data_IF_647368769518
#
_entry.id   IF_647368769518
#
_cell.length_a   1.000
_cell.length_b   1.000
_cell.length_c   1.000
_cell.angle_alpha   90.00
_cell.angle_beta   90.00
_cell.angle_gamma   90.00
#
_symmetry.space_group_name_H-M   'P 1'
#
loop_
_entity.id
_entity.type
_entity.pdbx_description
1 polymer ?
#
# COMPACT_ATOMS: atom_id res chain seq x y z
N UNK A 1 -53.87 16.75 35.83
CA UNK A 1 -52.27 17.02 34.88
C UNK A 1 -52.25 15.97 33.84
N UNK A 2 -52.02 15.96 32.95
CA UNK A 2 -51.68 14.31 31.81
C UNK A 2 -49.93 14.66 32.04
N UNK A 3 -49.25 13.84 32.46
CA UNK A 3 -48.05 13.80 32.06
C UNK A 3 -47.78 13.35 30.77
N UNK A 4 -47.34 14.05 29.45
CA UNK A 4 -46.66 13.42 28.40
C UNK A 4 -45.48 12.55 28.18
N UNK A 5 -45.77 11.58 27.97
CA UNK A 5 -44.65 10.73 27.12
C UNK A 5 -43.67 11.30 26.00
N UNK A 6 -42.53 11.50 26.35
CA UNK A 6 -41.75 11.51 25.10
C UNK A 6 -41.01 10.76 24.98
N UNK A 7 -40.57 9.70 23.86
CA UNK A 7 -39.65 8.95 23.97
C UNK A 7 -38.43 9.58 23.35
N UNK A 8 -37.36 9.85 24.08
CA UNK A 8 -36.08 10.50 24.06
C UNK A 8 -35.52 9.10 22.89
N UNK A 9 -35.06 9.72 21.54
CA UNK A 9 -34.43 9.76 20.96
C UNK A 9 -33.24 9.28 20.69
N UNK A 10 -32.95 7.24 20.49
CA UNK A 10 -31.45 7.24 20.38
C UNK A 10 -30.19 8.02 19.97
N UNK A 11 -29.52 8.72 20.43
CA UNK A 11 -28.69 9.47 19.57
C UNK A 11 -27.44 8.18 19.05
N UNK A 12 -27.94 8.14 17.96
CA UNK A 12 -26.92 7.64 16.79
C UNK A 12 -25.59 7.74 17.49
N UNK A 13 -24.94 6.60 18.21
CA UNK A 13 -23.49 6.82 18.28
C UNK A 13 -22.43 6.77 16.93
N UNK A 14 -22.00 7.92 16.15
CA UNK A 14 -21.12 8.03 15.32
C UNK A 14 -19.75 7.26 15.61
N UNK A 15 -19.95 5.80 15.59
CA UNK A 15 -18.51 5.10 15.99
C UNK A 15 -18.00 5.52 14.16
N UNK A 16 -17.06 6.31 14.38
CA UNK A 16 -15.72 7.47 13.43
C UNK A 16 -15.13 5.90 13.39
N UNK A 17 -15.66 4.74 12.18
CA UNK A 17 -14.35 3.89 12.10
C UNK A 17 -13.40 4.42 11.19
N UNK A 18 -12.03 5.11 12.60
CA UNK A 18 -10.97 5.12 11.24
C UNK A 18 -10.80 4.71 10.35
N UNK A 19 -11.18 4.32 9.24
CA UNK A 19 -10.51 3.92 7.88
C UNK A 19 -8.49 4.05 7.66
N UNK A 20 -8.56 2.85 8.18
CA UNK A 20 -7.13 2.38 7.99
C UNK A 20 -6.12 3.80 6.70
N UNK A 21 -5.29 4.17 7.27
CA UNK A 21 -4.59 4.99 6.66
C UNK A 21 -3.71 4.01 5.74
N UNK A 22 -3.90 4.29 4.57
CA UNK A 22 -3.22 3.48 3.46
C UNK A 22 -2.07 3.45 3.39
N UNK A 23 -0.85 2.71 3.90
CA UNK A 23 0.26 1.89 3.72
C UNK A 23 1.10 0.99 3.07
N UNK A 24 2.03 1.37 2.66
CA UNK A 24 2.42 -0.11 2.19
C UNK A 24 3.01 -1.25 2.87
N UNK A 25 2.83 -2.60 2.31
CA UNK A 25 2.45 -3.73 2.61
C UNK A 25 3.79 -4.22 1.97
N UNK A 26 4.89 -5.33 2.69
CA UNK A 26 5.88 -5.66 1.47
C UNK A 26 5.96 -6.92 2.43
N UNK A 27 6.25 -7.84 1.80
CA UNK A 27 6.42 -9.32 2.39
C UNK A 27 7.79 -9.83 1.23
N UNK A 28 9.02 -10.43 2.12
CA UNK A 28 9.93 -10.71 1.24
C UNK A 28 10.16 -12.55 1.45
N UNK A 29 10.42 -12.77 0.51
CA UNK A 29 11.00 -14.51 0.43
C UNK A 29 12.22 -14.55 -0.16
N UNK A 30 12.93 -16.11 -0.16
CA UNK A 30 14.19 -16.20 -0.48
C UNK A 30 13.64 -17.49 -1.00
N UNK A 31 14.17 -17.62 -2.19
CA UNK A 31 14.31 -18.81 -2.87
C UNK A 31 15.51 -18.88 -3.59
N UNK A 32 15.33 -20.26 -4.25
CA UNK A 32 16.40 -21.06 -4.97
C UNK A 32 16.13 -21.88 -6.61
N UNK A 33 15.97 -21.49 -7.34
CA UNK A 33 15.90 -22.63 -8.56
C UNK A 33 17.19 -23.09 -9.66
N UNK A 34 16.90 -24.28 -10.12
CA UNK A 34 18.09 -24.36 -11.08
C UNK A 34 17.60 -24.45 -12.42
N UNK A 35 18.31 -23.17 -13.50
CA UNK A 35 18.32 -23.35 -14.62
C UNK A 35 19.64 -23.49 -15.88
N UNK A 36 19.40 -23.99 -16.27
CA UNK A 36 20.43 -24.65 -17.72
C UNK A 36 21.62 -25.32 -16.71
N UNK A 37 21.69 -26.44 -15.58
CA UNK A 37 22.48 -26.53 -14.73
C UNK A 37 23.21 -25.47 -13.69
N UNK A 38 22.81 -24.44 -13.29
CA UNK A 38 23.14 -23.33 -12.59
C UNK A 38 21.89 -23.09 -11.33
N UNK A 39 22.22 -23.26 -10.45
CA UNK A 39 21.38 -22.48 -9.05
C UNK A 39 21.89 -21.14 -9.44
N UNK A 40 20.70 -20.48 -9.08
CA UNK A 40 19.84 -19.17 -8.73
C UNK A 40 19.33 -18.68 -7.71
N UNK A 41 20.18 -17.94 -7.33
CA UNK A 41 19.47 -17.75 -5.44
C UNK A 41 18.63 -16.53 -5.80
N UNK A 42 17.34 -15.96 -5.29
CA UNK A 42 16.94 -14.64 -5.85
C UNK A 42 15.95 -14.30 -4.07
N UNK A 43 15.44 -13.55 -4.68
CA UNK A 43 14.55 -12.86 -2.94
C UNK A 43 13.36 -12.16 -3.86
N UNK A 44 12.37 -12.67 -3.55
CA UNK A 44 10.71 -12.42 -4.24
C UNK A 44 10.48 -10.98 -3.02
N UNK A 45 10.07 -9.88 -3.27
CA UNK A 45 8.98 -9.14 -2.38
C UNK A 45 7.43 -8.90 -3.54
N UNK A 46 6.83 -9.57 -2.16
CA UNK A 46 5.39 -9.23 -3.01
C UNK A 46 4.59 -8.05 -1.82
N UNK A 47 3.66 -6.94 -2.38
CA UNK A 47 3.43 -6.47 -2.06
C UNK A 47 2.78 -5.35 -2.38
N UNK A 48 1.61 -4.29 -1.55
CA UNK A 48 1.06 -3.11 -2.16
C UNK A 48 2.30 -1.96 -1.82
N UNK A 49 1.79 -0.72 -2.99
CA UNK A 49 2.44 0.23 -2.83
C UNK A 49 1.40 1.32 -2.95
N UNK A 50 1.46 2.64 -2.34
CA UNK A 50 0.82 3.33 -1.89
C UNK A 50 0.98 4.71 -3.00
N UNK A 51 0.27 4.87 -4.39
CA UNK A 51 0.23 6.27 -4.94
C UNK A 51 -0.49 7.07 -4.46
N UNK A 52 0.67 8.12 -4.03
CA UNK A 52 0.24 9.83 -3.53
C UNK A 52 -0.15 10.78 -4.80
N UNK A 53 -1.06 11.83 -4.22
CA UNK A 53 -1.44 12.26 -5.65
C UNK A 53 -1.04 13.82 -5.02
N UNK A 54 -0.31 14.87 -5.48
CA UNK A 54 -0.50 16.10 -5.22
C UNK A 54 -1.89 17.05 -5.56
N UNK A 55 -2.71 17.19 -4.66
CA UNK A 55 -3.86 18.20 -5.32
C UNK A 55 -3.42 19.74 -5.41
N UNK A 56 -3.54 19.60 -6.52
CA UNK A 56 -2.91 21.45 -6.86
C UNK A 56 -3.91 22.53 -6.86
N UNK A 57 -4.92 22.80 -5.64
CA UNK A 57 -6.26 23.51 -5.54
C UNK A 57 -5.38 25.12 -5.61
N UNK A 58 -5.27 25.57 -6.82
CA UNK A 58 -4.38 26.85 -7.43
C UNK A 58 -5.12 28.17 -6.49
N UNK A 59 -6.17 27.88 -5.61
CA UNK A 59 -6.17 29.39 -5.19
C UNK A 59 -6.03 28.67 -3.12
N UNK A 60 -5.64 27.89 -2.69
CA UNK A 60 -5.76 27.42 -1.43
C UNK A 60 -4.10 26.88 -1.36
N UNK A 61 -3.79 26.87 -0.10
CA UNK A 61 -2.03 26.43 -0.02
C UNK A 61 -2.34 24.79 -0.09
N UNK A 62 -1.58 24.21 -0.92
CA UNK A 62 -1.37 23.11 -1.51
C UNK A 62 -1.69 22.09 -0.23
N UNK A 63 -2.73 21.15 -0.17
CA UNK A 63 -3.04 20.54 1.17
C UNK A 63 -2.29 19.27 1.51
N UNK A 64 -0.85 18.64 0.44
CA UNK A 64 0.05 17.84 0.54
C UNK A 64 -0.45 17.01 0.06
N UNK A 65 0.42 15.68 -0.33
CA UNK A 65 0.38 14.55 -0.70
C UNK A 65 -0.90 13.48 0.03
N UNK A 66 -1.81 13.42 -0.77
CA UNK A 66 -3.01 12.65 -0.34
C UNK A 66 -3.21 11.28 -1.10
N UNK A 67 -3.03 9.84 -0.62
CA UNK A 67 -3.19 8.29 -1.46
C UNK A 67 -4.83 8.69 -2.14
N UNK A 68 -3.68 8.17 -3.18
CA UNK A 68 -4.88 8.45 -4.65
C UNK A 68 -5.48 6.50 -4.74
N UNK A 69 -4.24 5.86 -4.42
CA UNK A 69 -4.38 4.35 -5.08
C UNK A 69 -3.40 3.49 -4.11
N UNK A 70 -3.79 1.96 -4.10
CA UNK A 70 -2.95 1.26 -3.64
C UNK A 70 -2.45 0.04 -5.35
N UNK A 71 -1.14 -0.21 -5.66
CA UNK A 71 -0.92 -0.84 -6.31
C UNK A 71 -0.70 -2.44 -5.97
N UNK A 72 -1.03 -3.32 -6.26
CA UNK A 72 -0.37 -4.33 -6.40
C UNK A 72 1.04 -5.05 -7.00
N UNK A 73 1.93 -5.57 -6.38
CA UNK A 73 3.44 -5.41 -7.08
C UNK A 73 3.97 -6.87 -6.84
N UNK A 74 4.64 -7.62 -7.42
CA UNK A 74 6.05 -8.72 -7.15
C UNK A 74 6.67 -8.96 -8.17
N UNK A 75 8.26 -8.13 -7.25
CA UNK A 75 9.80 -7.95 -7.61
C UNK A 75 10.67 -9.33 -7.66
N UNK A 76 11.02 -9.63 -8.39
CA UNK A 76 12.04 -10.87 -8.11
C UNK A 76 13.57 -10.53 -8.26
N UNK A 77 14.04 -10.41 -7.69
CA UNK A 77 15.49 -9.83 -7.78
C UNK A 77 16.88 -10.92 -7.33
N UNK A 78 17.52 -11.39 -8.57
CA UNK A 78 18.60 -12.25 -8.10
C UNK A 78 19.76 -11.68 -7.20
N UNK A 79 20.24 -12.54 -6.37
CA UNK A 79 21.00 -12.49 -5.34
C UNK A 79 22.25 -12.46 -5.51
N UNK A 80 23.64 -11.93 -5.01
CA UNK A 80 24.94 -12.17 -5.45
C UNK A 80 25.58 -11.26 -6.19
N UNK A 81 24.60 -10.21 -7.02
CA UNK A 81 24.78 -9.16 -8.35
C UNK A 81 26.36 -8.31 -7.72
N UNK A 82 27.29 -8.60 -8.10
CA UNK A 82 28.84 -7.66 -7.70
C UNK A 82 27.73 -5.84 -8.19
N UNK A 83 27.47 -5.42 -9.15
CA UNK A 83 27.09 -4.09 -9.55
C UNK A 83 25.19 -4.34 -10.00
N UNK A 84 24.65 -3.85 -8.75
CA UNK A 84 23.30 -3.72 -9.34
C UNK A 84 22.71 -2.88 -10.54
N UNK A 85 23.28 -1.80 -10.34
CA UNK A 85 23.07 -1.06 -11.38
C UNK A 85 23.13 -1.00 -13.42
N UNK A 86 23.86 -2.13 -13.56
CA UNK A 86 24.27 -2.76 -14.46
C UNK A 86 23.07 -3.78 -15.29
N UNK A 87 22.23 -4.44 -14.06
CA UNK A 87 21.18 -4.97 -14.18
C UNK A 87 19.81 -4.74 -15.13
N UNK A 88 19.63 -5.55 -15.83
CA UNK A 88 17.89 -4.70 -16.78
C UNK A 88 17.05 -5.35 -15.61
N UNK A 89 16.31 -4.08 -15.96
CA UNK A 89 15.15 -4.31 -15.18
C UNK A 89 14.03 -4.67 -16.46
N UNK A 90 12.90 -5.37 -15.94
CA UNK A 90 11.89 -5.52 -16.79
C UNK A 90 10.42 -5.54 -16.16
N UNK A 91 9.51 -5.16 -16.28
CA UNK A 91 7.84 -5.33 -15.99
C UNK A 91 7.36 -5.87 -16.94
N UNK A 92 6.30 -7.01 -16.10
CA UNK A 92 5.30 -7.90 -16.88
C UNK A 92 3.67 -7.58 -16.11
#
# INVERSE_FOLDING_TARGET
>A
MPNKDEPKKPEEEKKTEEKPTPKDNLVESRHSLAIGGRELKYTVTAGTMVMKEETADREKESEGEKPRAEIFFIAYTKDGVKDKAKRPVTFS
#
